data_IF_848518458065
#
_entry.id   IF_848518458065
#
_cell.length_a   1.000
_cell.length_b   1.000
_cell.length_c   1.000
_cell.angle_alpha   90.00
_cell.angle_beta   90.00
_cell.angle_gamma   90.00
#
_symmetry.space_group_name_H-M   'P 1'
#
loop_
_entity.id
_entity.type
_entity.pdbx_description
1 polymer ?
#
# COMPACT_ATOMS: atom_id res chain seq x y z
N UNK A 1 51.49 61.58 -0.02
CA UNK A 1 51.21 59.61 -1.22
C UNK A 1 51.37 58.54 0.01
N UNK A 2 50.01 58.41 0.60
CA UNK A 2 50.21 56.57 1.29
C UNK A 2 49.74 55.62 0.22
N UNK A 3 50.58 54.81 0.52
CA UNK A 3 50.72 53.63 -0.12
C UNK A 3 49.27 52.27 0.53
N UNK A 4 48.77 52.28 -0.21
CA UNK A 4 47.41 50.97 -0.11
C UNK A 4 47.54 49.78 -0.50
N UNK A 5 48.19 48.74 0.50
CA UNK A 5 48.57 47.36 0.43
C UNK A 5 47.57 46.74 0.65
N UNK A 6 46.90 46.11 -0.45
CA UNK A 6 45.70 44.65 -0.63
C UNK A 6 46.30 43.69 -0.16
N UNK A 7 45.73 43.24 0.76
CA UNK A 7 45.64 42.30 1.30
C UNK A 7 44.85 41.20 0.30
N UNK A 8 45.44 40.36 -0.42
CA UNK A 8 44.59 39.22 -1.21
C UNK A 8 43.93 38.01 -0.08
N UNK A 9 43.39 37.65 0.27
CA UNK A 9 42.99 36.48 1.06
C UNK A 9 42.59 35.58 0.01
N UNK A 10 43.41 34.34 -0.04
CA UNK A 10 43.21 33.16 -0.93
C UNK A 10 42.49 32.19 0.12
N UNK A 11 41.27 31.76 -0.41
CA UNK A 11 40.50 31.06 0.40
C UNK A 11 40.52 29.88 -0.34
N UNK A 12 41.41 28.83 0.27
CA UNK A 12 41.50 27.32 -0.29
C UNK A 12 40.31 26.47 -0.92
N UNK A 13 39.66 25.99 -1.56
CA UNK A 13 38.78 25.44 -2.02
C UNK A 13 38.62 23.69 -1.41
N UNK A 14 37.78 23.52 -0.78
CA UNK A 14 37.61 22.29 0.18
C UNK A 14 37.52 21.34 -0.54
N UNK A 15 37.90 20.27 -1.00
CA UNK A 15 38.23 19.22 -1.88
C UNK A 15 36.62 18.44 -1.60
N UNK A 16 35.94 18.40 -2.23
CA UNK A 16 34.84 17.28 -2.22
C UNK A 16 35.23 16.11 -2.62
N UNK A 17 34.38 14.86 -2.15
CA UNK A 17 34.76 13.77 -2.39
C UNK A 17 33.94 13.34 -3.90
N UNK A 18 34.47 13.71 -5.37
CA UNK A 18 33.49 13.07 -6.37
C UNK A 18 33.21 11.52 -6.19
N UNK A 19 31.92 11.14 -5.80
CA UNK A 19 31.49 10.04 -6.28
C UNK A 19 31.01 9.79 -7.48
N UNK A 20 31.97 8.97 -8.28
CA UNK A 20 31.80 8.20 -9.47
C UNK A 20 30.52 7.52 -9.61
N UNK A 21 29.32 8.07 -10.14
CA UNK A 21 28.56 7.60 -10.19
C UNK A 21 28.92 6.59 -11.87
N UNK A 22 29.09 5.74 -11.76
CA UNK A 22 29.33 5.22 -12.95
C UNK A 22 28.07 4.66 -13.90
N UNK A 23 27.57 5.75 -14.62
CA UNK A 23 26.76 5.21 -15.58
C UNK A 23 26.69 4.35 -16.16
N UNK A 24 25.85 2.86 -15.63
CA UNK A 24 25.72 1.89 -16.37
C UNK A 24 24.90 2.39 -17.83
N UNK A 25 25.47 2.61 -18.65
CA UNK A 25 24.74 3.11 -20.14
C UNK A 25 24.37 1.46 -20.36
N UNK A 26 23.40 0.74 -19.92
CA UNK A 26 22.66 -0.72 -20.99
C UNK A 26 22.17 -0.31 -21.95
N UNK A 27 23.15 -0.20 -22.63
CA UNK A 27 22.91 -0.20 -24.52
C UNK A 27 21.82 -1.63 -24.40
N UNK A 28 20.81 -1.27 -24.41
CA UNK A 28 19.73 -2.43 -25.39
C UNK A 28 20.19 -2.66 -26.61
N UNK A 29 21.37 -3.76 -26.90
CA UNK A 29 21.22 -4.43 -28.28
C UNK A 29 20.01 -4.67 -28.42
N UNK A 30 19.66 -3.95 -28.82
CA UNK A 30 18.01 -4.77 -30.02
C UNK A 30 18.50 -5.54 -30.84
N UNK A 31 18.68 -7.02 -30.79
CA UNK A 31 19.22 -7.95 -32.11
C UNK A 31 17.27 -7.96 -32.58
N UNK A 32 17.82 -7.06 -33.78
CA UNK A 32 17.29 -7.58 -34.98
C UNK A 32 16.99 -8.92 -35.82
N UNK A 33 16.23 -9.15 -35.19
CA UNK A 33 15.53 -10.77 -35.50
C UNK A 33 15.04 -10.52 -37.17
N UNK A 34 15.85 -10.17 -38.17
CA UNK A 34 15.49 -10.52 -39.55
C UNK A 34 14.45 -11.35 -39.74
N UNK A 35 13.13 -11.36 -39.79
CA UNK A 35 12.03 -12.46 -39.82
C UNK A 35 12.06 -11.97 -41.18
N UNK A 36 12.46 -13.34 -42.20
CA UNK A 36 12.32 -13.59 -44.00
C UNK A 36 11.05 -12.79 -43.84
N UNK A 37 10.70 -12.23 -44.73
CA UNK A 37 9.31 -12.70 -45.46
C UNK A 37 9.36 -13.67 -46.34
N UNK A 38 9.01 -14.92 -45.82
CA UNK A 38 8.51 -16.01 -46.63
C UNK A 38 6.76 -15.83 -46.91
N UNK A 39 7.05 -15.44 -48.33
CA UNK A 39 5.67 -14.77 -48.92
C UNK A 39 4.84 -16.36 -48.69
N UNK A 40 3.71 -16.55 -47.76
CA UNK A 40 2.97 -17.81 -48.67
C UNK A 40 1.98 -17.37 -50.12
N UNK A 41 2.43 -18.30 -51.02
CA UNK A 41 1.85 -17.99 -52.29
C UNK A 41 0.41 -18.72 -52.15
N UNK A 42 -0.46 -17.96 -52.87
CA UNK A 42 -1.64 -18.20 -53.43
C UNK A 42 -2.59 -19.25 -52.63
N UNK A 43 -3.64 -18.93 -52.27
CA UNK A 43 -4.92 -19.91 -53.10
C UNK A 43 -6.05 -18.62 -52.61
N UNK A 44 -6.61 -18.46 -54.04
CA UNK A 44 -7.43 -17.51 -54.25
C UNK A 44 -8.67 -18.78 -54.13
N UNK A 45 -9.27 -18.85 -52.83
CA UNK A 45 -10.41 -19.13 -52.67
C UNK A 45 -11.75 -18.92 -52.00
N UNK A 46 -12.83 -18.27 -52.35
CA UNK A 46 -14.14 -17.54 -51.76
C UNK A 46 -14.18 -16.89 -51.12
N UNK A 47 -14.82 -15.29 -51.71
CA UNK A 47 -14.90 -14.06 -51.51
C UNK A 47 -16.39 -13.68 -51.03
N UNK A 48 -17.33 -14.49 -50.39
CA UNK A 48 -18.57 -14.72 -49.74
C UNK A 48 -18.92 -15.07 -48.50
N UNK A 49 -17.96 -14.67 -47.42
CA UNK A 49 -18.02 -14.94 -46.23
C UNK A 49 -17.83 -13.98 -45.20
N UNK A 50 -17.58 -12.78 -45.87
CA UNK A 50 -16.92 -12.25 -44.76
C UNK A 50 -17.66 -10.70 -43.84
N UNK A 51 -18.81 -11.19 -44.22
CA UNK A 51 -20.09 -10.22 -43.46
C UNK A 51 -20.55 -10.95 -42.13
N UNK A 52 -20.34 -12.12 -42.03
CA UNK A 52 -21.05 -12.72 -41.08
C UNK A 52 -20.52 -13.07 -39.85
N UNK A 53 -19.12 -12.49 -39.56
CA UNK A 53 -18.38 -12.58 -38.42
C UNK A 53 -18.67 -10.94 -37.68
N UNK A 54 -19.14 -10.17 -38.29
CA UNK A 54 -19.15 -8.94 -37.15
C UNK A 54 -20.18 -8.55 -36.60
N UNK A 55 -21.70 -9.29 -36.65
CA UNK A 55 -22.64 -9.97 -35.98
C UNK A 55 -22.58 -10.43 -35.04
N UNK A 56 -22.01 -11.54 -34.86
CA UNK A 56 -21.53 -12.67 -33.31
C UNK A 56 -21.16 -11.06 -32.19
N UNK A 57 -19.89 -10.55 -32.71
CA UNK A 57 -19.25 -9.81 -31.65
C UNK A 57 -20.59 -8.95 -31.17
N UNK A 58 -21.07 -8.23 -32.07
CA UNK A 58 -22.22 -7.34 -31.77
C UNK A 58 -23.33 -7.70 -30.88
N UNK A 59 -23.85 -9.16 -31.07
CA UNK A 59 -24.35 -9.78 -30.10
C UNK A 59 -23.96 -10.37 -28.87
N UNK A 60 -22.79 -10.63 -29.09
CA UNK A 60 -22.12 -10.66 -27.82
C UNK A 60 -21.82 -9.26 -26.52
N UNK A 61 -21.31 -8.20 -27.44
CA UNK A 61 -21.18 -7.06 -26.32
C UNK A 61 -22.88 -7.09 -26.11
N UNK A 62 -24.16 -6.80 -26.35
CA UNK A 62 -25.57 -6.88 -26.31
C UNK A 62 -25.92 -7.51 -25.05
N UNK A 63 -25.64 -9.30 -25.58
CA UNK A 63 -25.36 -9.96 -23.91
C UNK A 63 -24.92 -9.18 -22.64
N UNK A 64 -23.65 -9.27 -22.91
CA UNK A 64 -22.94 -8.61 -21.74
C UNK A 64 -23.50 -7.09 -20.99
N UNK A 65 -23.95 -6.14 -21.62
CA UNK A 65 -24.31 -5.32 -21.35
C UNK A 65 -25.70 -5.42 -20.85
N UNK A 66 -26.59 -6.41 -20.88
CA UNK A 66 -27.79 -6.69 -20.87
C UNK A 66 -27.67 -7.57 -19.34
N UNK A 67 -26.69 -7.97 -19.32
CA UNK A 67 -26.19 -9.27 -17.91
C UNK A 67 -25.71 -8.28 -17.14
N UNK A 68 -24.70 -7.21 -17.08
CA UNK A 68 -24.59 -6.12 -16.45
C UNK A 68 -25.52 -5.00 -15.88
N UNK A 69 -26.50 -4.88 -16.73
CA UNK A 69 -27.81 -4.12 -16.19
C UNK A 69 -28.49 -4.80 -15.53
N UNK A 70 -29.06 -6.24 -15.69
CA UNK A 70 -29.68 -7.00 -14.36
C UNK A 70 -28.73 -7.52 -13.36
N UNK A 71 -27.55 -7.32 -13.64
CA UNK A 71 -26.73 -7.50 -12.26
C UNK A 71 -26.89 -5.73 -11.49
N UNK A 72 -26.76 -4.68 -11.88
CA UNK A 72 -26.48 -3.51 -11.46
C UNK A 72 -28.18 -3.52 -11.06
N UNK A 73 -29.23 -3.87 -11.43
CA UNK A 73 -30.87 -3.67 -11.01
C UNK A 73 -31.27 -4.83 -10.00
N UNK A 74 -30.38 -5.69 -9.41
CA UNK A 74 -30.54 -6.67 -8.61
C UNK A 74 -29.38 -5.97 -7.17
N UNK A 75 -28.38 -5.40 -7.60
CA UNK A 75 -27.61 -4.74 -6.31
C UNK A 75 -28.23 -3.41 -6.08
N UNK A 76 -29.19 -2.74 -7.07
CA UNK A 76 -30.46 -1.72 -6.37
C UNK A 76 -31.37 -2.04 -5.90
N UNK A 77 -31.62 -3.19 -5.91
CA UNK A 77 -32.71 -4.22 -4.83
C UNK A 77 -32.07 -4.38 -3.58
N UNK A 78 -31.08 -4.98 -4.20
CA UNK A 78 -30.25 -6.01 -2.27
C UNK A 78 -30.05 -4.69 -1.28
N UNK A 79 -29.93 -3.29 -1.80
CA UNK A 79 -29.41 -2.37 -0.50
C UNK A 79 -30.86 -2.00 0.15
N UNK A 80 -31.78 -2.78 0.55
CA UNK A 80 -32.90 -2.35 1.65
C UNK A 80 -32.72 -3.19 2.47
N UNK A 81 -31.36 -3.74 2.96
CA UNK A 81 -31.14 -4.21 4.31
C UNK A 81 -30.94 -3.19 5.37
N UNK A 82 -31.94 -2.80 6.31
CA UNK A 82 -32.15 -2.03 7.63
C UNK A 82 -31.24 -2.03 8.50
N UNK A 83 -29.94 -0.56 8.22
CA UNK A 83 -28.65 -0.79 9.22
C UNK A 83 -29.33 -1.43 10.87
N UNK A 84 -28.56 -2.56 10.83
CA UNK A 84 -28.49 -2.87 12.20
C UNK A 84 -28.85 -1.98 13.08
N UNK A 85 -29.41 -2.26 14.35
CA UNK A 85 -29.65 -0.87 15.68
C UNK A 85 -28.53 -0.55 16.78
N UNK A 86 -27.60 -1.91 16.50
CA UNK A 86 -26.22 -1.80 17.00
C UNK A 86 -24.84 -0.68 16.62
N UNK A 87 -24.92 -0.35 15.16
CA UNK A 87 -24.38 0.42 14.63
C UNK A 87 -24.21 2.00 15.58
N UNK A 88 -25.60 2.28 15.58
CA UNK A 88 -25.99 3.53 16.06
C UNK A 88 -25.15 3.83 17.60
N UNK A 89 -24.72 3.07 18.52
CA UNK A 89 -24.34 2.55 19.67
C UNK A 89 -23.00 3.02 19.82
N UNK A 90 -21.99 2.89 18.75
CA UNK A 90 -20.52 3.43 19.21
C UNK A 90 -20.49 4.46 18.71
N UNK A 91 -21.11 5.50 17.72
CA UNK A 91 -21.06 6.88 17.19
C UNK A 91 -20.66 8.00 18.65
N UNK A 92 -21.59 7.35 19.46
CA UNK A 92 -22.22 8.33 20.71
C UNK A 92 -20.31 7.99 21.81
N UNK A 93 -19.73 6.94 21.59
CA UNK A 93 -18.72 6.86 22.81
C UNK A 93 -17.34 7.08 22.55
N UNK A 94 -16.96 8.30 21.72
CA UNK A 94 -15.48 8.87 20.93
C UNK A 94 -15.31 9.72 22.67
N UNK A 95 -14.49 9.77 23.58
CA UNK A 95 -14.16 10.62 24.62
C UNK A 95 -13.42 11.85 24.06
N UNK A 96 -13.84 13.24 23.91
CA UNK A 96 -13.54 13.98 23.86
C UNK A 96 -11.36 14.09 24.05
N UNK A 97 -10.67 13.85 23.57
CA UNK A 97 -9.67 14.16 23.98
C UNK A 97 -9.19 15.70 24.27
N UNK A 98 -9.02 15.83 25.72
CA UNK A 98 -8.85 17.03 26.44
C UNK A 98 -7.20 16.70 26.27
N UNK A 99 -6.85 18.35 25.58
CA UNK A 99 -5.29 18.72 25.48
C UNK A 99 -4.40 18.59 26.95
N UNK A 100 -3.69 17.67 27.08
CA UNK A 100 -2.63 17.46 28.39
C UNK A 100 -1.91 18.08 28.18
N UNK A 101 -2.12 19.29 29.39
CA UNK A 101 -1.02 20.34 29.36
C UNK A 101 0.56 19.45 29.75
N UNK A 102 1.42 20.17 29.43
CA UNK A 102 2.51 19.61 29.80
C UNK A 102 3.08 19.97 31.37
N UNK A 103 2.80 19.98 32.49
CA UNK A 103 3.53 20.28 33.51
C UNK A 103 4.46 19.45 33.43
N UNK A 104 6.19 19.72 33.37
CA UNK A 104 7.43 19.23 34.01
C UNK A 104 7.13 19.04 35.48
N UNK A 105 7.54 17.93 36.05
CA UNK A 105 8.25 17.29 37.20
C UNK A 105 9.61 16.95 36.90
N UNK A 106 9.79 18.09 38.07
CA UNK A 106 11.14 17.79 38.02
C UNK A 106 11.68 16.67 38.99
N UNK A 107 12.65 15.95 38.44
CA UNK A 107 13.58 14.93 38.68
C UNK A 107 13.75 14.93 40.52
N UNK A 108 13.30 14.23 41.30
CA UNK A 108 14.12 14.64 42.37
C UNK A 108 15.37 12.77 42.24
N UNK A 109 16.41 13.30 43.07
CA UNK A 109 17.66 12.89 43.48
C UNK A 109 17.82 11.25 44.19
N UNK A 110 18.83 10.91 43.95
CA UNK A 110 19.02 9.45 44.49
C UNK A 110 18.99 9.49 45.92
N UNK A 111 18.65 8.76 46.49
CA UNK A 111 19.00 8.96 47.75
C UNK A 111 19.21 6.81 48.08
N UNK A 112 20.55 6.78 48.64
CA UNK A 112 21.18 5.29 48.49
C UNK A 112 20.53 5.02 50.00
N UNK A 113 19.80 3.66 49.74
CA UNK A 113 19.06 2.96 50.54
C UNK A 113 19.91 1.63 50.83
N UNK A 114 20.13 1.61 52.45
CA UNK A 114 20.60 0.80 52.98
C UNK A 114 19.93 -0.71 52.91
N UNK A 115 20.90 -1.51 52.30
CA UNK A 115 20.29 -3.25 52.54
C UNK A 115 20.40 -4.01 53.53
N UNK A 116 18.90 -4.23 53.91
CA UNK A 116 18.67 -5.42 54.93
C UNK A 116 18.27 -6.33 54.25
N UNK A 117 19.02 -7.95 55.08
CA UNK A 117 18.70 -8.68 54.06
C UNK A 117 17.40 -9.29 54.49
N UNK A 118 16.86 -9.69 53.30
CA UNK A 118 15.21 -9.79 53.43
C UNK A 118 14.83 -11.15 54.51
N UNK A 119 13.57 -10.79 55.42
CA UNK A 119 13.16 -12.11 56.73
C UNK A 119 12.79 -13.10 55.25
N UNK A 120 13.12 -14.71 55.95
CA UNK A 120 12.23 -15.32 54.95
C UNK A 120 10.80 -15.36 54.61
N UNK A 121 10.46 -15.55 53.38
CA UNK A 121 9.21 -15.42 53.12
C UNK A 121 8.03 -16.10 53.85
N UNK A 122 6.94 -16.08 54.21
CA UNK A 122 5.87 -17.19 54.61
C UNK A 122 5.40 -17.77 53.45
N UNK A 123 4.85 -18.87 53.70
CA UNK A 123 4.22 -19.37 52.93
C UNK A 123 3.54 -18.86 52.74
N UNK A 124 3.06 -18.71 50.87
CA UNK A 124 2.23 -18.22 49.98
C UNK A 124 0.96 -19.19 50.47
N UNK A 125 -0.17 -18.98 51.25
CA UNK A 125 -1.18 -19.53 50.95
C UNK A 125 -2.13 -19.56 49.40
N UNK A 126 -2.25 -20.48 48.72
CA UNK A 126 -2.87 -21.05 47.59
C UNK A 126 -3.77 -19.88 46.91
N UNK A 127 -4.36 -19.10 47.68
CA UNK A 127 -5.25 -17.97 47.58
C UNK A 127 -4.80 -16.43 46.03
N UNK A 128 -4.21 -17.27 45.10
CA UNK A 128 -3.48 -16.16 43.70
C UNK A 128 -5.14 -15.82 43.46
N UNK A 129 -5.28 -14.67 42.90
CA UNK A 129 -6.23 -13.96 42.34
C UNK A 129 -6.69 -14.74 41.14
N UNK A 130 -7.34 -15.06 40.49
CA UNK A 130 -8.34 -15.51 39.43
C UNK A 130 -8.24 -14.29 38.01
N UNK A 131 -7.39 -13.93 36.91
CA UNK A 131 -6.76 -12.77 36.24
C UNK A 131 -7.53 -12.70 35.18
N UNK A 132 -8.03 -14.10 34.41
CA UNK A 132 -8.46 -14.24 33.01
C UNK A 132 -10.17 -15.15 33.35
N UNK A 133 -10.82 -14.49 32.65
CA UNK A 133 -12.63 -15.79 32.44
C UNK A 133 -12.79 -15.02 31.06
N UNK A 134 -12.76 -16.43 30.22
CA UNK A 134 -13.02 -16.89 29.05
C UNK A 134 -14.23 -17.38 29.02
N UNK A 135 -15.45 -16.70 28.34
CA UNK A 135 -16.35 -17.07 27.94
C UNK A 135 -16.45 -17.18 26.83
N UNK A 136 -16.90 -18.52 25.97
CA UNK A 136 -17.17 -19.02 24.96
C UNK A 136 -18.66 -18.65 24.28
N UNK A 137 -18.69 -18.42 23.03
CA UNK A 137 -19.78 -18.23 22.17
C UNK A 137 -20.78 -19.45 22.61
N UNK A 138 -22.10 -18.64 22.85
CA UNK A 138 -23.58 -20.17 22.98
C UNK A 138 -23.22 -21.13 21.97
N UNK A 139 -23.21 -20.97 20.77
CA UNK A 139 -23.30 -22.15 19.69
C UNK A 139 -21.99 -23.22 19.71
N UNK A 140 -21.09 -22.89 20.62
CA UNK A 140 -19.77 -24.10 20.68
C UNK A 140 -20.01 -24.69 22.03
N UNK A 141 -21.10 -24.48 23.06
CA UNK A 141 -21.71 -25.28 23.91
C UNK A 141 -20.90 -25.30 24.70
N UNK A 142 -19.77 -24.73 24.70
CA UNK A 142 -18.29 -25.06 25.94
C UNK A 142 -18.49 -24.21 27.06
N UNK A 143 -18.15 -25.07 28.52
CA UNK A 143 -18.73 -24.07 29.44
C UNK A 143 -17.08 -22.71 29.87
N UNK A 144 -17.69 -21.68 30.38
CA UNK A 144 -16.33 -20.73 30.78
C UNK A 144 -15.52 -21.28 31.14
N UNK A 145 -14.02 -21.22 31.36
CA UNK A 145 -12.88 -20.76 32.29
C UNK A 145 -12.26 -20.33 32.24
N UNK A 146 -11.97 -20.20 33.91
CA UNK A 146 -11.02 -19.44 34.58
C UNK A 146 -9.64 -20.28 34.36
N UNK A 147 -8.65 -18.80 34.45
CA UNK A 147 -7.16 -18.93 33.91
C UNK A 147 -6.45 -18.05 34.57
N UNK A 148 -5.53 -18.39 35.16
CA UNK A 148 -4.44 -17.57 35.43
C UNK A 148 -3.65 -16.70 34.36
N UNK A 149 -3.18 -15.29 34.55
CA UNK A 149 -2.13 -14.44 33.78
C UNK A 149 -1.19 -15.52 33.45
N UNK A 150 -0.53 -15.70 34.28
CA UNK A 150 0.71 -16.62 34.00
C UNK A 150 0.44 -17.47 32.87
N UNK A 151 -0.24 -18.62 33.46
CA UNK A 151 -0.87 -19.68 31.82
C UNK A 151 -1.01 -19.21 30.57
N UNK A 152 -1.13 -17.65 30.45
CA UNK A 152 -0.94 -16.76 29.06
C UNK A 152 0.32 -16.39 28.90
N UNK A 153 1.16 -15.95 30.01
CA UNK A 153 2.46 -16.15 29.48
C UNK A 153 3.29 -17.08 28.96
N UNK A 154 3.09 -17.41 27.53
CA UNK A 154 3.79 -18.05 26.72
C UNK A 154 5.22 -17.65 27.15
N UNK A 155 6.43 -18.00 27.73
CA UNK A 155 7.84 -18.04 27.75
C UNK A 155 8.58 -17.68 26.02
N UNK A 156 8.39 -15.75 26.84
CA UNK A 156 9.21 -15.52 25.42
C UNK A 156 10.32 -16.41 24.69
N UNK A 157 9.95 -16.90 23.39
CA UNK A 157 10.73 -18.05 23.00
C UNK A 157 12.02 -17.15 22.78
N UNK A 158 13.04 -17.27 23.88
CA UNK A 158 14.32 -16.88 24.26
C UNK A 158 15.14 -16.33 22.61
N UNK A 159 15.10 -17.27 21.54
CA UNK A 159 15.48 -16.85 20.51
C UNK A 159 14.66 -16.79 19.86
N UNK A 160 13.70 -15.82 19.11
CA UNK A 160 13.05 -15.59 17.95
C UNK A 160 14.62 -14.84 17.32
N UNK A 161 15.22 -15.60 16.15
CA UNK A 161 15.96 -14.60 15.11
C UNK A 161 15.40 -13.70 14.88
N UNK A 162 16.27 -12.16 15.26
CA UNK A 162 15.85 -10.81 14.59
C UNK A 162 14.95 -10.72 13.10
N UNK A 163 13.94 -10.51 13.43
CA UNK A 163 13.22 -10.61 11.61
C UNK A 163 14.22 -10.37 10.69
N UNK A 164 14.55 -11.18 9.95
CA UNK A 164 15.32 -11.06 8.67
C UNK A 164 14.39 -9.81 8.07
N UNK A 165 15.73 -8.65 7.64
CA UNK A 165 15.31 -7.42 7.09
C UNK A 165 14.25 -7.95 5.72
N UNK A 166 14.12 -8.75 4.84
CA UNK A 166 13.26 -9.16 3.85
C UNK A 166 12.11 -9.60 4.36
N UNK A 167 11.10 -9.33 5.13
CA UNK A 167 9.69 -10.03 5.44
C UNK A 167 9.37 -8.51 5.14
N UNK A 168 9.01 -7.36 5.36
CA UNK A 168 8.45 -5.92 5.59
C UNK A 168 7.70 -5.87 4.21
N UNK A 169 7.87 -6.14 3.13
CA UNK A 169 6.68 -6.48 2.00
C UNK A 169 5.57 -7.24 1.79
N UNK A 170 5.60 -8.85 2.47
CA UNK A 170 4.71 -9.46 2.14
C UNK A 170 3.03 -8.05 2.57
N UNK A 171 1.91 -9.10 1.88
CA UNK A 171 2.29 -10.44 0.63
C UNK A 171 2.69 -9.99 -0.57
N UNK A 172 3.20 -8.67 -1.09
CA UNK A 172 3.84 -8.66 -2.09
C UNK A 172 5.38 -9.08 -2.56
N UNK A 173 5.74 -9.27 -3.76
CA UNK A 173 6.82 -9.70 -4.17
C UNK A 173 8.32 -8.78 -4.09
N UNK A 174 7.78 -7.37 -4.73
CA UNK A 174 8.91 -6.14 -4.40
C UNK A 174 7.87 -4.50 -3.73
N UNK A 175 9.18 -4.62 -3.59
CA UNK A 175 8.90 -2.80 -2.62
C UNK A 175 8.07 -1.58 -3.83
N UNK A 176 8.33 -2.09 -4.63
CA UNK A 176 7.07 -1.56 -6.00
C UNK A 176 5.82 -1.92 -5.78
N UNK A 177 5.12 -3.14 -6.23
CA UNK A 177 4.06 -3.43 -5.73
C UNK A 177 3.60 -3.33 -4.46
N UNK A 178 4.26 -2.96 -3.35
CA UNK A 178 3.74 -2.01 -1.90
C UNK A 178 3.35 -0.82 -2.05
N UNK A 179 4.25 -0.07 -2.97
CA UNK A 179 3.96 1.37 -3.17
C UNK A 179 3.29 1.47 -4.02
N UNK A 180 2.54 0.72 -5.05
CA UNK A 180 1.83 0.79 -6.00
C UNK A 180 0.02 0.30 -5.11
N UNK A 181 -0.14 -0.33 -4.51
CA UNK A 181 -1.31 -1.15 -3.78
C UNK A 181 -1.40 -0.10 -2.58
N UNK A 182 0.00 0.65 -1.51
CA UNK A 182 0.06 1.89 -0.93
C UNK A 182 -1.45 3.28 -1.51
N UNK A 183 -0.21 3.28 -2.80
CA UNK A 183 -0.99 4.60 -3.87
C UNK A 183 -2.46 3.75 -3.88
N UNK A 184 -3.01 3.09 -4.28
CA UNK A 184 -4.34 2.51 -4.88
C UNK A 184 -5.46 2.91 -3.57
N UNK A 185 -4.53 2.18 -2.23
CA UNK A 185 -5.59 2.23 -0.98
C UNK A 185 -5.84 3.49 -0.53
N UNK A 186 -4.77 4.09 -0.97
CA UNK A 186 -4.87 6.16 -0.58
C UNK A 186 -5.83 6.69 -1.43
N UNK A 187 -5.38 6.29 -2.70
CA UNK A 187 -6.60 6.81 -3.71
C UNK A 187 -7.84 6.40 -4.09
N UNK A 188 -8.37 5.12 -2.95
CA UNK A 188 -9.65 4.95 -3.38
C UNK A 188 -9.76 4.15 -4.60
N UNK A 189 -9.00 3.52 -5.42
CA UNK A 189 -8.92 3.16 -6.66
C UNK A 189 -9.80 1.46 -6.71
N UNK A 190 -11.24 1.57 -7.61
CA UNK A 190 -11.93 0.70 -7.49
C UNK A 190 -10.87 -0.82 -8.13
N UNK A 191 -10.91 -2.08 -7.83
CA UNK A 191 -10.12 -3.28 -8.93
C UNK A 191 -10.77 -2.83 -10.26
N UNK A 192 -11.62 -2.39 -11.18
CA UNK A 192 -11.43 -2.11 -12.39
C UNK A 192 -10.52 -0.95 -13.01
N UNK A 193 -10.13 0.09 -11.68
CA UNK A 193 -9.24 1.06 -12.07
C UNK A 193 -8.15 0.34 -11.90
N UNK A 194 -7.53 -0.68 -10.74
CA UNK A 194 -6.70 -0.85 -10.61
C UNK A 194 -5.88 -1.77 -12.21
N UNK A 195 -6.84 -2.83 -12.22
CA UNK A 195 -6.87 -3.86 -13.88
C UNK A 195 -6.80 -2.68 -14.73
N UNK A 196 -7.25 -1.58 -14.52
CA UNK A 196 -6.81 -0.47 -16.10
C UNK A 196 -5.27 -0.51 -15.50
N UNK A 197 -5.04 0.41 -15.37
CA UNK A 197 -3.62 0.44 -14.04
C UNK A 197 -2.44 -0.39 -14.77
N UNK A 198 -2.63 -1.48 -14.48
CA UNK A 198 -2.03 -2.92 -14.46
C UNK A 198 -1.92 -2.79 -16.74
N UNK A 199 -3.03 -2.85 -17.06
CA UNK A 199 -2.92 -2.68 -18.15
C UNK A 199 -2.28 -2.02 -19.16
N UNK A 200 -2.38 -0.67 -19.00
CA UNK A 200 -1.34 0.20 -19.25
C UNK A 200 -0.20 -0.28 -18.99
N UNK A 201 0.14 -0.06 -17.93
CA UNK A 201 1.78 -0.53 -17.18
C UNK A 201 2.10 -1.88 -18.06
N UNK A 202 1.92 -3.03 -18.17
CA UNK A 202 1.99 -3.70 -19.44
C UNK A 202 2.25 -3.68 -20.88
N UNK A 203 1.15 -2.48 -21.68
CA UNK A 203 0.99 -2.40 -23.09
C UNK A 203 2.65 -1.62 -23.11
N UNK A 204 3.21 -0.74 -21.97
CA UNK A 204 4.12 0.19 -22.34
C UNK A 204 5.05 -0.99 -21.85
N UNK A 205 5.19 -1.75 -20.99
CA UNK A 205 6.65 -2.85 -20.94
C UNK A 205 6.52 -3.41 -21.99
N UNK A 206 5.56 -3.68 -22.65
CA UNK A 206 5.42 -4.67 -24.14
C UNK A 206 6.03 -3.91 -25.37
N UNK A 207 6.17 -2.40 -25.41
CA UNK A 207 6.99 -1.71 -26.19
C UNK A 207 4.99 -1.12 -27.15
N UNK A 208 4.10 -1.32 -26.60
CA UNK A 208 2.67 -1.11 -27.44
C UNK A 208 2.42 0.43 -27.32
N UNK A 209 2.75 1.00 -26.09
CA UNK A 209 2.64 2.35 -25.79
C UNK A 209 3.89 2.67 -24.91
N UNK A 210 3.77 3.97 -24.66
CA UNK A 210 4.94 5.14 -23.93
C UNK A 210 4.13 5.54 -23.12
N UNK A 211 4.45 5.94 -21.88
CA UNK A 211 4.11 7.16 -21.25
C UNK A 211 4.96 8.77 -21.83
N UNK A 212 4.35 9.50 -21.83
CA UNK A 212 5.15 11.13 -22.33
C UNK A 212 4.91 11.89 -21.19
N UNK A 213 4.06 11.29 -19.96
CA UNK A 213 4.06 12.71 -19.09
C UNK A 213 5.45 12.44 -17.85
N UNK A 214 6.05 13.11 -17.61
CA UNK A 214 7.17 12.97 -16.71
C UNK A 214 6.79 13.70 -15.37
N UNK A 215 5.68 14.50 -15.06
CA UNK A 215 6.05 15.33 -13.97
C UNK A 215 4.21 15.33 -13.66
N UNK A 216 3.74 15.72 -12.42
CA UNK A 216 2.82 15.37 -11.92
C UNK A 216 1.99 17.26 -12.14
N UNK A 217 3.51 18.40 -12.40
CA UNK A 217 2.65 19.28 -12.75
C UNK A 217 2.31 19.58 -14.60
N UNK A 218 3.16 18.62 -15.32
CA UNK A 218 2.49 18.78 -16.37
C UNK A 218 1.07 17.52 -17.09
N UNK A 219 1.10 16.56 -15.83
CA UNK A 219 0.05 16.17 -15.90
C UNK A 219 -1.19 16.92 -15.47
N UNK A 220 -1.06 17.91 -14.52
CA UNK A 220 -2.77 19.12 -14.27
C UNK A 220 -2.37 19.52 -15.26
N UNK A 221 -1.47 20.72 -15.84
CA UNK A 221 -1.40 21.54 -16.84
C UNK A 221 -2.18 20.68 -18.65
N UNK A 222 -2.15 19.29 -18.12
CA UNK A 222 -2.88 18.82 -19.45
C UNK A 222 -3.67 18.46 -19.15
N UNK A 223 -4.42 18.70 -17.74
CA UNK A 223 -6.21 18.68 -17.40
C UNK A 223 -6.56 19.77 -17.47
N UNK A 224 -6.43 20.69 -17.07
CA UNK A 224 -6.80 22.13 -17.28
C UNK A 224 -7.51 22.16 -18.46
N UNK A 225 -8.70 22.37 -18.63
CA UNK A 225 -9.42 22.52 -19.87
C UNK A 225 -8.30 23.86 -20.75
N UNK A 226 -8.35 23.20 -21.74
CA UNK A 226 -7.98 24.47 -22.75
C UNK A 226 -9.70 25.56 -22.57
N UNK A 227 -9.86 26.25 -21.91
CA UNK A 227 -11.07 27.04 -22.00
C UNK A 227 -10.75 28.21 -23.26
N UNK A 228 -9.99 28.29 -23.61
CA UNK A 228 -9.77 28.75 -24.51
C UNK A 228 -9.57 28.46 -26.17
N UNK A 229 -11.06 27.82 -26.30
CA UNK A 229 -11.79 27.50 -27.48
C UNK A 229 -12.52 29.21 -28.05
N UNK A 230 -11.69 29.93 -28.71
CA UNK A 230 -12.42 30.81 -29.38
C UNK A 230 -13.39 30.25 -29.87
N UNK A 231 -14.26 30.97 -29.68
CA UNK A 231 -15.97 31.26 -30.72
C UNK A 231 -15.87 31.76 -31.57
N UNK A 232 -15.82 32.01 -32.53
CA UNK A 232 -16.04 32.52 -33.94
C UNK A 232 -17.41 33.20 -33.99
#
# INVERSE_FOLDING_TARGET
MPAEQAKKSQRNPLAQPHRKLSIVKLTMQVLSIAISPSRPRTSLCNRDGFESRGHRFLAQRRRLEKAEKAAQNSRSNALIYEEEPWERVERLSKPRTRHHREEEMQSPSPQELHETPPPASPAVSDDAPIDVHVEYHPSENSASSDFRLEDFRQPAPQNIPPPSSNIMYRPFNTKSEFLFAQIAIGASLTHDHIQTLCDIINRCISGQDYFTIKSAKEFEDRLKPSSSIPTD
#
